data_IF_537878007539
#
_entry.id   IF_537878007539
#
_cell.length_a   1.000
_cell.length_b   1.000
_cell.length_c   1.000
_cell.angle_alpha   90.00
_cell.angle_beta   90.00
_cell.angle_gamma   90.00
#
_symmetry.space_group_name_H-M   'P 1'
#
loop_
_entity.id
_entity.type
_entity.pdbx_description
1 polymer ?
#
# COMPACT_ATOMS: atom_id res chain seq x y z
N UNK A 1 -2.51 13.84 -15.73
CA UNK A 1 -2.34 12.02 -15.90
C UNK A 1 -3.38 10.97 -15.49
N UNK A 2 -4.08 10.17 -16.04
CA UNK A 2 -4.94 9.30 -15.74
C UNK A 2 -5.07 8.74 -14.53
N UNK A 3 -6.49 8.39 -13.78
CA UNK A 3 -6.16 8.50 -11.99
C UNK A 3 -5.69 6.31 -11.86
N UNK A 4 -5.45 6.41 -13.26
CA UNK A 4 -5.13 4.68 -13.43
C UNK A 4 -3.51 4.21 -13.30
N UNK A 5 -3.23 4.09 -11.86
CA UNK A 5 -1.73 3.98 -11.20
C UNK A 5 -2.43 3.62 -10.02
N UNK A 6 -2.94 3.56 -9.30
CA UNK A 6 -2.91 3.50 -7.89
C UNK A 6 -2.25 2.45 -7.72
N UNK A 7 -3.24 1.36 -7.96
CA UNK A 7 -3.08 -0.06 -7.10
C UNK A 7 -1.27 -0.94 -7.92
N UNK A 8 -0.90 -0.12 -9.22
CA UNK A 8 0.17 -0.24 -9.58
C UNK A 8 1.52 0.74 -8.83
N UNK A 9 1.18 1.77 -8.64
CA UNK A 9 2.10 2.58 -7.62
C UNK A 9 2.30 1.87 -6.03
N UNK A 10 1.27 1.30 -5.91
CA UNK A 10 0.79 0.99 -4.41
C UNK A 10 2.04 -0.52 -4.18
N UNK A 11 1.61 -1.60 -5.81
CA UNK A 11 2.57 -2.76 -5.58
C UNK A 11 4.07 -2.48 -5.76
N UNK A 12 4.12 -1.56 -6.99
CA UNK A 12 5.56 -1.18 -7.07
C UNK A 12 6.14 -0.39 -5.84
N UNK A 13 5.48 0.33 -4.99
CA UNK A 13 5.87 1.06 -3.53
C UNK A 13 6.34 -0.73 -2.77
N UNK A 14 5.44 -1.33 -2.43
CA UNK A 14 5.41 -2.59 -1.47
C UNK A 14 6.42 -3.59 -1.74
N UNK A 15 6.79 -3.45 -2.90
CA UNK A 15 8.15 -4.56 -3.85
C UNK A 15 9.37 -3.72 -3.54
N UNK A 16 9.33 -2.27 -3.83
CA UNK A 16 10.51 -1.82 -3.47
C UNK A 16 10.80 -1.52 -1.89
N UNK A 17 9.74 -1.65 -1.19
CA UNK A 17 10.11 -1.89 0.43
C UNK A 17 11.11 -3.09 0.84
N UNK A 18 10.09 -4.18 -0.01
CA UNK A 18 10.77 -5.54 0.36
C UNK A 18 11.79 -6.15 -0.17
N UNK A 19 12.49 -5.75 -0.96
CA UNK A 19 13.48 -5.24 -1.68
C UNK A 19 14.78 -4.74 -0.70
N UNK A 20 13.81 -3.93 0.08
CA UNK A 20 15.51 -3.27 0.86
C UNK A 20 15.24 -3.86 2.18
N UNK A 21 14.07 -4.88 2.76
CA UNK A 21 14.20 -5.60 4.16
C UNK A 21 15.39 -5.72 4.29
N UNK A 22 16.39 -6.17 4.01
CA UNK A 22 17.88 -6.67 4.39
C UNK A 22 18.66 -5.59 5.16
N UNK A 23 18.41 -4.26 4.46
CA UNK A 23 18.64 -2.75 4.75
C UNK A 23 18.05 -2.22 6.07
N UNK A 24 16.64 -2.99 5.99
CA UNK A 24 15.69 -1.80 6.78
C UNK A 24 15.69 -2.76 8.43
N UNK A 25 16.16 -4.62 8.40
CA UNK A 25 16.84 -5.21 9.48
C UNK A 25 17.62 -4.68 10.04
N UNK A 26 18.65 -3.83 9.50
CA UNK A 26 19.75 -3.12 10.08
C UNK A 26 19.56 -1.98 10.69
N UNK A 27 18.34 -1.27 10.87
CA UNK A 27 17.71 -0.57 11.54
C UNK A 27 18.06 -1.03 13.03
N UNK A 28 17.88 0.02 14.06
CA UNK A 28 17.89 -0.20 15.59
C UNK A 28 16.35 -0.85 16.08
N UNK A 29 16.52 -1.80 17.21
CA UNK A 29 15.01 -2.46 17.12
C UNK A 29 14.13 -1.66 16.92
N UNK A 30 13.49 -0.27 17.77
CA UNK A 30 12.58 0.70 17.83
C UNK A 30 12.28 1.14 16.41
N UNK A 31 13.03 1.36 15.18
CA UNK A 31 12.67 1.57 14.02
C UNK A 31 12.06 0.59 13.07
N UNK A 32 12.94 -0.93 13.29
CA UNK A 32 12.31 -1.76 12.50
C UNK A 32 10.95 -2.37 13.06
N UNK A 33 11.01 -2.67 14.58
CA UNK A 33 9.76 -3.23 15.13
C UNK A 33 8.15 -2.01 14.47
N UNK A 34 9.08 -0.76 14.08
CA UNK A 34 7.67 0.68 14.11
C UNK A 34 7.91 0.18 12.49
N UNK A 35 8.71 -0.23 11.49
CA UNK A 35 8.59 -0.63 9.98
C UNK A 35 7.84 -1.94 10.08
N UNK A 36 7.96 -2.62 10.76
CA UNK A 36 7.00 -4.41 10.93
C UNK A 36 5.73 -3.56 11.21
N UNK A 37 4.97 -3.13 12.48
CA UNK A 37 3.84 -2.68 12.80
C UNK A 37 3.69 -2.06 11.60
N UNK A 38 3.74 -1.17 10.99
CA UNK A 38 2.90 0.02 9.62
C UNK A 38 2.99 -0.87 8.46
N UNK A 39 3.97 -2.05 8.11
CA UNK A 39 3.79 -3.26 6.93
C UNK A 39 2.95 -3.88 7.06
N UNK A 40 2.62 -4.59 8.54
CA UNK A 40 1.53 -5.17 9.01
C UNK A 40 -0.11 -4.63 8.15
N UNK A 41 0.03 -3.11 9.53
CA UNK A 41 -1.65 -2.45 9.02
C UNK A 41 -1.77 -1.98 7.43
N UNK A 42 -0.53 -1.93 6.76
CA UNK A 42 -0.86 -1.85 5.15
C UNK A 42 -1.50 -2.72 4.88
N UNK A 43 -0.61 -4.37 5.13
CA UNK A 43 -1.24 -5.12 4.52
C UNK A 43 -2.75 -6.24 5.07
N UNK A 44 -2.73 -5.76 6.45
CA UNK A 44 -4.53 -5.81 6.57
C UNK A 44 -5.64 -4.79 5.84
N UNK A 45 -5.13 -3.61 6.18
CA UNK A 45 -5.59 -2.28 4.80
C UNK A 45 -6.38 -2.48 3.54
N UNK A 46 -4.90 -3.41 2.62
CA UNK A 46 -5.54 -3.94 1.63
C UNK A 46 -5.95 -5.40 1.19
N UNK A 47 -6.35 -6.19 2.26
CA UNK A 47 -6.97 -6.98 2.38
C UNK A 47 -8.47 -6.63 2.49
N UNK A 48 -8.30 -5.50 3.24
CA UNK A 48 -9.76 -4.99 3.74
C UNK A 48 -10.46 -4.36 2.27
N UNK A 49 -9.27 -3.53 1.13
CA UNK A 49 -10.12 -2.60 0.73
C UNK A 49 -9.98 -3.77 -0.44
N UNK A 50 -9.25 -4.42 -0.71
CA UNK A 50 -9.65 -5.64 -1.75
C UNK A 50 -10.56 -6.62 -2.02
N UNK A 51 -11.07 -6.63 -0.72
CA UNK A 51 -12.66 -7.28 -0.06
C UNK A 51 -13.52 -6.59 -0.67
N UNK A 52 -13.74 -5.04 -0.05
CA UNK A 52 -14.03 -4.54 -0.87
C UNK A 52 -14.54 -4.15 -1.98
N UNK A 53 -13.88 -4.56 -3.12
CA UNK A 53 -13.41 -3.87 -4.52
C UNK A 53 -14.71 -5.58 -5.10
N UNK A 54 -13.97 -6.59 -4.37
CA UNK A 54 -14.60 -8.22 -4.48
C UNK A 54 -16.21 -7.66 -4.36
N UNK A 55 -16.71 -7.75 -3.42
CA UNK A 55 -17.74 -6.79 -3.24
C UNK A 55 -18.94 -5.84 -3.63
N UNK A 56 -17.87 -4.99 -4.48
CA UNK A 56 -18.40 -3.93 -5.44
C UNK A 56 -18.47 -4.72 -6.81
N UNK A 57 -17.71 -6.12 -6.98
CA UNK A 57 -17.98 -6.72 -8.49
C UNK A 57 -18.90 -7.61 -7.99
N UNK A 58 -19.41 -8.20 -6.96
CA UNK A 58 -20.63 -9.07 -7.09
C UNK A 58 -21.81 -8.01 -6.17
N UNK A 59 -21.63 -6.73 -6.33
CA UNK A 59 -22.98 -6.20 -5.66
C UNK A 59 -22.61 -4.40 -5.98
N UNK A 60 -22.77 -4.33 -7.67
CA UNK A 60 -22.03 -3.42 -8.31
C UNK A 60 -22.93 -1.88 -7.70
N UNK A 61 -24.09 -2.37 -7.31
CA UNK A 61 -25.20 -1.16 -7.26
C UNK A 61 -24.76 -0.70 -5.26
N UNK A 62 -24.22 -1.53 -4.59
CA UNK A 62 -24.14 -1.15 -3.50
C UNK A 62 -23.16 0.05 -3.29
N UNK A 63 -23.65 0.94 -3.37
CA UNK A 63 -22.68 2.33 -2.65
C UNK A 63 -21.40 1.74 -1.34
N UNK A 64 -22.22 1.56 -0.32
CA UNK A 64 -21.76 0.75 0.93
C UNK A 64 -20.21 0.52 0.61
N UNK A 65 -20.16 -0.64 -0.38
CA UNK A 65 -18.45 -0.96 -0.81
C UNK A 65 -17.78 0.04 -1.49
N UNK A 66 -18.41 0.90 -2.22
CA UNK A 66 -17.33 1.71 -2.63
C UNK A 66 -16.92 2.73 -1.73
N UNK A 67 -17.84 3.27 -0.34
CA UNK A 67 -17.57 3.79 0.83
C UNK A 67 -16.19 3.07 1.67
N UNK A 68 -16.74 1.73 1.76
CA UNK A 68 -15.31 1.03 2.59
C UNK A 68 -14.43 0.97 1.45
N UNK A 69 -14.32 0.82 0.65
CA UNK A 69 -13.00 1.10 -0.26
C UNK A 69 -12.58 2.30 -0.14
N UNK A 70 -12.88 3.32 -0.50
CA UNK A 70 -12.15 4.33 -0.35
C UNK A 70 -11.80 4.87 1.00
N UNK A 71 -12.19 4.52 2.24
CA UNK A 71 -11.79 4.72 3.41
C UNK A 71 -10.27 3.86 4.03
N UNK A 72 -10.24 2.51 3.45
CA UNK A 72 -9.24 2.00 3.38
C UNK A 72 -8.18 2.35 2.66
N UNK A 73 -8.28 2.67 1.43
CA UNK A 73 -7.56 3.17 0.14
C UNK A 73 -6.94 4.70 1.06
N UNK A 74 -7.69 5.53 1.49
CA UNK A 74 -7.36 6.32 2.51
C UNK A 74 -6.14 6.54 3.42
N UNK A 75 -6.71 5.49 4.20
CA UNK A 75 -5.41 5.21 5.68
C UNK A 75 -3.97 4.28 4.80
N UNK A 76 -3.72 4.23 3.87
CA UNK A 76 -2.79 3.72 3.08
C UNK A 76 -1.43 4.61 2.87
N UNK A 77 -1.97 6.39 2.66
CA UNK A 77 -0.93 7.18 2.30
C UNK A 77 -0.31 7.27 3.49
N UNK A 78 -1.02 7.58 4.70
CA UNK A 78 -0.60 7.94 5.93
C UNK A 78 0.46 6.84 6.72
N UNK A 79 -0.10 5.57 6.82
CA UNK A 79 0.68 4.52 7.43
C UNK A 79 2.23 4.57 6.32
N UNK A 80 1.98 4.66 5.17
CA UNK A 80 2.96 5.13 4.63
C UNK A 80 4.72 5.95 4.08
N UNK A 81 3.45 7.30 4.57
CA UNK A 81 4.30 8.21 5.35
C UNK A 81 5.09 7.66 6.41
N UNK A 82 4.32 7.11 7.43
CA UNK A 82 4.98 6.80 9.11
C UNK A 82 6.41 6.01 8.43
N UNK A 83 5.85 4.93 7.65
CA UNK A 83 7.39 3.85 7.33
C UNK A 83 8.43 4.83 6.47
N UNK A 84 8.10 5.83 5.87
CA UNK A 84 8.95 6.31 5.16
C UNK A 84 9.83 7.65 6.18
N UNK A 85 9.30 7.72 7.02
CA UNK A 85 9.72 8.81 8.06
C UNK A 85 10.77 7.67 8.86
N UNK A 86 10.22 6.34 9.41
CA UNK A 86 11.09 5.78 10.05
C UNK A 86 12.29 5.45 9.31
N UNK A 87 12.50 4.85 7.96
CA UNK A 87 13.60 5.13 7.36
C UNK A 87 14.13 6.15 7.04
N UNK A 88 14.07 7.31 7.41
CA UNK A 88 14.66 8.77 7.68
C UNK A 88 15.92 8.51 7.89
N UNK A 89 17.27 9.22 7.30
CA UNK A 89 18.31 8.86 7.46
C UNK A 89 19.36 7.74 7.57
N UNK A 90 18.39 6.90 7.18
CA UNK A 90 19.23 5.35 7.05
C UNK A 90 19.09 4.89 5.43
N UNK A 91 18.37 5.02 4.50
CA UNK A 91 17.80 5.11 3.40
C UNK A 91 18.93 6.23 2.79
N UNK A 92 19.72 5.90 1.39
CA UNK A 92 19.83 7.12 0.28
C UNK A 92 18.84 7.79 0.28
N UNK A 93 18.89 9.31 0.41
CA UNK A 93 17.96 10.18 0.05
C UNK A 93 17.69 10.20 -1.53
N UNK A 94 18.59 9.76 -2.35
CA UNK A 94 17.49 9.38 -3.99
C UNK A 94 16.95 7.95 -4.00
N UNK A 95 16.49 7.15 -2.81
CA UNK A 95 15.98 6.04 -2.50
C UNK A 95 14.48 6.85 -2.28
N UNK A 96 14.66 7.34 -1.20
CA UNK A 96 13.82 7.69 -0.27
C UNK A 96 12.60 8.90 -1.00
N UNK A 97 13.62 9.82 -2.11
CA UNK A 97 12.95 10.79 -3.17
C UNK A 97 11.98 10.31 -4.01
N UNK A 98 12.71 8.82 -4.47
CA UNK A 98 11.66 7.98 -5.38
C UNK A 98 10.61 7.59 -4.79
N UNK A 99 10.29 6.71 -3.48
CA UNK A 99 8.89 6.84 -2.81
C UNK A 99 8.74 7.86 -2.46
N UNK A 100 8.81 8.82 -2.27
CA UNK A 100 7.72 10.02 -2.03
C UNK A 100 7.03 10.69 -3.29
N UNK A 101 8.22 10.58 -4.53
CA UNK A 101 7.14 10.94 -5.74
C UNK A 101 6.50 9.91 -5.94
N UNK A 102 6.36 8.70 -5.71
CA UNK A 102 5.27 7.76 -5.83
C UNK A 102 4.12 8.00 -5.06
N UNK A 103 4.10 7.92 -3.77
CA UNK A 103 3.22 8.62 -3.04
C UNK A 103 2.97 9.77 -3.43
N UNK A 104 2.96 10.79 -3.62
CA UNK A 104 2.23 11.83 -4.21
C UNK A 104 1.23 11.31 -5.44
N UNK A 105 1.50 10.22 -6.28
CA UNK A 105 0.64 9.54 -7.18
C UNK A 105 -0.49 8.81 -6.60
N UNK A 106 -0.34 8.72 -5.33
CA UNK A 106 -1.21 8.04 -4.49
C UNK A 106 -2.96 9.16 -4.20
N UNK A 107 -2.48 9.97 -4.27
CA UNK A 107 -3.82 11.15 -4.04
C UNK A 107 -3.35 11.86 -5.65
N UNK A 108 -5.09 11.95 -5.77
CA UNK A 108 -6.17 11.64 -5.29
C UNK A 108 -6.27 9.94 -5.75
N UNK A 109 -7.04 9.49 -5.05
CA UNK A 109 -8.04 8.15 -5.09
C UNK A 109 -9.44 7.91 -5.41
N UNK A 110 -9.52 7.35 -6.32
CA UNK A 110 -11.14 7.36 -6.43
C UNK A 110 -10.96 6.08 -6.98
N UNK A 111 -11.73 5.47 -5.81
CA UNK A 111 -12.17 3.89 -6.28
C UNK A 111 -13.41 3.74 -7.75
N UNK A 112 -13.91 4.29 -8.34
CA UNK A 112 -15.01 4.70 -8.82
C UNK A 112 -14.12 4.44 -10.38
N UNK A 113 -13.05 5.51 -10.27
CA UNK A 113 -12.38 5.65 -11.73
C UNK A 113 -11.53 4.69 -11.54
N UNK A 114 -10.78 3.94 -10.71
CA UNK A 114 -10.59 2.37 -10.31
C UNK A 114 -10.67 1.22 -11.10
N UNK A 115 -12.30 1.28 -10.87
CA UNK A 115 -13.30 -0.16 -11.45
C UNK A 115 -13.59 0.44 -12.98
N UNK A 116 -13.65 1.82 -13.29
CA UNK A 116 -13.75 1.90 -14.64
C UNK A 116 -12.59 1.83 -15.89
N UNK A 117 -11.11 1.78 -15.23
CA UNK A 117 -10.19 1.75 -15.99
C UNK A 117 -9.74 0.63 -16.11
N UNK A 118 -10.49 -0.76 -15.17
CA UNK A 118 -9.89 -1.90 -14.94
C UNK A 118 -10.16 -2.79 -14.30
N UNK A 119 -11.70 -2.75 -13.83
CA UNK A 119 -12.63 -3.41 -13.39
C UNK A 119 -12.45 -3.58 -11.60
N UNK A 120 -13.30 -4.05 -11.32
CA UNK A 120 -13.10 -4.41 -9.83
C UNK A 120 -11.95 -5.93 -9.28
N UNK A 121 -12.61 -6.75 -9.91
CA UNK A 121 -11.87 -7.69 -9.67
C UNK A 121 -10.25 -7.84 -9.78
N UNK A 122 -9.75 -7.23 -11.27
CA UNK A 122 -8.40 -6.96 -11.68
C UNK A 122 -8.00 -5.62 -10.67
N UNK A 123 -8.24 -5.36 -9.85
CA UNK A 123 -8.11 -4.22 -9.22
C UNK A 123 -8.17 -5.01 -7.28
N UNK A 124 -8.68 -5.46 -7.21
CA UNK A 124 -8.53 -6.75 -5.92
C UNK A 124 -7.09 -7.47 -5.89
N UNK A 125 -7.07 -8.17 -7.03
CA UNK A 125 -5.96 -9.30 -7.27
C UNK A 125 -4.61 -8.08 -7.22
N UNK A 126 -4.77 -7.37 -7.71
CA UNK A 126 -3.10 -6.49 -7.69
C UNK A 126 -3.29 -5.86 -5.98
N UNK A 127 -4.11 -5.20 -5.60
CA UNK A 127 -4.47 -4.95 -4.12
C UNK A 127 -3.52 -6.31 -2.91
N UNK A 128 -4.03 -7.46 -3.66
CA UNK A 128 -3.85 -8.22 -2.44
C UNK A 128 -2.16 -8.83 -3.23
N UNK A 129 -1.79 -8.92 -4.41
CA UNK A 129 -0.53 -9.07 -4.52
C UNK A 129 0.41 -8.05 -4.02
N UNK A 130 -0.28 -6.53 -3.50
CA UNK A 130 0.98 -5.79 -2.87
C UNK A 130 0.66 -5.66 -1.47
N UNK A 131 -0.06 -6.52 -0.67
CA UNK A 131 -0.60 -7.07 0.46
C UNK A 131 -0.19 -8.05 1.13
N UNK A 132 0.63 -9.07 -0.30
CA UNK A 132 1.21 -10.33 0.07
C UNK A 132 3.04 -9.64 0.72
N UNK A 133 3.41 -8.62 -0.45
CA UNK A 133 4.73 -7.87 -0.43
C UNK A 133 5.15 -7.29 0.86
N UNK A 134 4.11 -6.84 1.76
CA UNK A 134 3.89 -5.80 3.09
C UNK A 134 3.69 -6.83 4.02
N UNK A 135 2.73 -7.84 4.04
CA UNK A 135 2.85 -8.96 4.75
C UNK A 135 4.48 -10.11 5.40
N UNK A 136 5.08 -10.09 3.74
CA UNK A 136 6.45 -10.40 3.51
C UNK A 136 7.86 -9.38 4.69
N UNK A 137 7.56 -8.27 4.34
CA UNK A 137 8.36 -7.20 4.73
C UNK A 137 8.24 -7.20 6.25
N UNK A 138 6.61 -7.57 7.09
CA UNK A 138 6.32 -7.50 8.37
C UNK A 138 7.43 -8.73 8.92
N UNK A 139 6.84 -9.78 8.45
CA UNK A 139 7.55 -11.28 9.01
C UNK A 139 9.04 -10.85 8.84
N UNK A 140 9.79 -10.40 7.97
CA UNK A 140 11.15 -10.32 7.49
C UNK A 140 11.98 -9.63 8.12
N UNK A 141 11.05 -8.41 9.14
CA UNK A 141 11.58 -7.74 10.04
C UNK A 141 11.22 -8.31 11.66
N UNK A 142 10.67 -9.14 11.91
CA UNK A 142 10.16 -9.25 13.32
C UNK A 142 10.96 -10.69 13.80
N UNK A 143 11.27 -11.24 12.47
CA UNK A 143 12.93 -11.90 13.23
C UNK A 143 14.46 -11.43 13.41
#
# INVERSE_FOLDING_TARGET
>A
MPLSEYARHLLAIAQTFYRWAGQISALDTARRDKVALYAEEIAATLARAAQAFIDIDHQPTEKKHLLSAHRELGRIAGYLDTIVAALAHHLDGRKLAGVKRRLEYLEPFEPQAMIAQRGAFATASRLMSAEGFFRALADALRT
#
